data_IF_150740325441
#
_entry.id   IF_150740325441
#
_cell.length_a   1.000
_cell.length_b   1.000
_cell.length_c   1.000
_cell.angle_alpha   90.00
_cell.angle_beta   90.00
_cell.angle_gamma   90.00
#
_symmetry.space_group_name_H-M   'P 1'
#
loop_
_entity.id
_entity.type
_entity.pdbx_description
1 polymer ?
#
# COMPACT_ATOMS: atom_id res chain seq x y z
N UNK A 1 14.32 8.76 0.94
CA UNK A 1 14.05 7.17 1.02
C UNK A 1 14.15 6.21 2.23
N UNK A 2 12.62 5.77 2.42
CA UNK A 2 12.50 4.33 3.56
C UNK A 2 12.75 3.23 3.41
N UNK A 3 14.31 3.34 4.17
CA UNK A 3 14.50 1.80 4.25
C UNK A 3 16.38 1.43 4.37
N UNK A 4 17.27 2.59 4.33
CA UNK A 4 18.45 2.64 4.57
C UNK A 4 18.98 2.62 5.80
N UNK A 5 19.52 1.69 6.20
CA UNK A 5 20.12 1.57 7.82
C UNK A 5 19.35 0.47 8.77
N UNK A 6 18.32 -0.23 8.13
CA UNK A 6 17.59 -1.11 8.55
C UNK A 6 18.21 -2.47 9.09
N UNK A 7 18.62 -2.59 10.39
CA UNK A 7 19.00 -4.56 10.82
C UNK A 7 18.07 -4.89 11.84
N UNK A 8 17.84 -6.16 11.26
CA UNK A 8 16.97 -7.00 11.40
C UNK A 8 18.11 -7.67 12.92
N UNK A 9 17.63 -7.68 14.22
CA UNK A 9 18.77 -7.92 14.87
C UNK A 9 18.76 -9.29 15.07
N UNK A 10 18.05 -10.32 15.27
CA UNK A 10 18.18 -11.83 14.87
C UNK A 10 18.71 -12.13 13.72
N UNK A 11 18.96 -11.70 13.32
CA UNK A 11 19.55 -12.11 11.36
C UNK A 11 21.05 -11.31 11.67
N UNK A 12 21.21 -10.49 11.78
CA UNK A 12 22.05 -9.29 11.82
C UNK A 12 23.31 -10.50 12.56
N UNK A 13 24.68 -10.06 11.89
CA UNK A 13 26.33 -10.61 12.31
C UNK A 13 26.75 -9.88 13.85
N UNK A 14 27.64 -10.37 13.93
CA UNK A 14 28.20 -9.69 15.19
C UNK A 14 28.41 -8.31 14.66
N UNK A 15 29.76 -8.54 13.66
CA UNK A 15 30.53 -7.38 12.94
C UNK A 15 29.13 -6.14 12.55
N UNK A 16 27.72 -6.65 12.37
CA UNK A 16 26.99 -5.09 11.74
C UNK A 16 26.73 -5.01 13.57
N UNK A 17 25.65 -5.71 14.17
CA UNK A 17 25.23 -5.35 15.75
C UNK A 17 26.74 -4.33 16.17
N UNK A 18 28.22 -4.69 16.19
CA UNK A 18 28.83 -3.70 17.09
C UNK A 18 28.96 -2.43 16.07
N UNK A 19 28.93 -2.04 14.68
CA UNK A 19 28.63 -1.47 14.02
C UNK A 19 27.20 -0.64 14.29
N UNK A 20 26.27 -0.60 14.13
CA UNK A 20 24.57 -0.39 14.60
C UNK A 20 25.05 0.09 16.19
N UNK A 21 25.70 -0.50 17.23
CA UNK A 21 25.91 -0.13 18.59
C UNK A 21 26.23 1.03 18.51
N UNK A 22 27.61 1.53 17.57
CA UNK A 22 27.96 2.98 17.71
C UNK A 22 27.05 3.65 17.31
N UNK A 23 26.56 3.78 16.19
CA UNK A 23 25.96 4.29 15.58
C UNK A 23 24.70 5.03 16.60
N UNK A 24 23.74 3.88 17.09
CA UNK A 24 22.96 4.25 18.01
C UNK A 24 23.42 5.29 19.16
N UNK A 25 24.62 4.58 19.76
CA UNK A 25 25.11 5.57 20.68
C UNK A 25 25.42 7.13 20.19
N UNK A 26 26.08 7.38 19.36
CA UNK A 26 26.48 8.21 18.57
C UNK A 26 25.48 9.40 18.33
N UNK A 27 24.25 9.02 18.04
CA UNK A 27 23.03 9.69 17.88
C UNK A 27 21.80 9.01 18.04
N UNK A 28 21.78 8.31 19.52
CA UNK A 28 20.37 8.17 20.05
C UNK A 28 18.85 8.62 19.28
N UNK A 29 18.67 9.56 19.02
CA UNK A 29 17.47 10.01 18.66
C UNK A 29 17.13 10.18 17.10
N UNK A 30 18.61 9.60 16.42
CA UNK A 30 18.03 9.23 14.99
C UNK A 30 17.46 7.69 14.63
N UNK A 31 17.23 6.97 16.11
CA UNK A 31 17.12 5.45 15.62
C UNK A 31 15.48 5.68 16.52
N UNK A 32 14.95 4.09 16.19
CA UNK A 32 13.67 3.50 16.65
C UNK A 32 14.28 2.47 16.91
N UNK A 33 13.75 1.37 17.68
CA UNK A 33 13.58 0.18 17.47
C UNK A 33 12.15 -1.04 17.86
N UNK A 34 11.52 -1.60 17.16
CA UNK A 34 10.70 -2.11 16.76
C UNK A 34 10.63 -3.90 17.21
N UNK A 35 10.03 -4.73 18.34
CA UNK A 35 9.98 -5.79 18.43
C UNK A 35 10.06 -6.87 16.95
N UNK A 36 10.86 -7.33 16.27
CA UNK A 36 10.45 -8.04 14.94
C UNK A 36 8.81 -8.41 14.72
N UNK A 37 7.81 -8.42 13.75
CA UNK A 37 6.93 -9.08 13.36
C UNK A 37 6.91 -10.11 12.59
N UNK A 38 6.25 -11.14 12.79
CA UNK A 38 6.09 -12.55 11.12
C UNK A 38 5.42 -11.49 9.99
N UNK A 39 5.51 -11.15 8.93
CA UNK A 39 5.55 -10.74 8.01
C UNK A 39 4.42 -11.56 7.35
N UNK A 40 3.21 -11.39 7.18
CA UNK A 40 2.56 -12.27 5.87
C UNK A 40 3.01 -12.63 4.68
N UNK A 41 2.79 -13.90 4.31
CA UNK A 41 3.74 -13.70 2.73
C UNK A 41 2.10 -14.34 1.89
N UNK A 42 2.67 -13.82 0.68
CA UNK A 42 1.46 -14.03 -0.45
C UNK A 42 2.28 -14.54 -1.52
N UNK A 43 1.68 -15.73 -2.02
CA UNK A 43 2.17 -16.51 -3.48
C UNK A 43 2.94 -15.80 -4.58
N UNK A 44 3.87 -15.59 -5.09
CA UNK A 44 4.78 -14.91 -5.77
C UNK A 44 5.44 -15.47 -6.88
N UNK A 45 5.55 -15.15 -8.03
CA UNK A 45 6.44 -16.24 -9.00
C UNK A 45 7.56 -15.53 -9.03
N UNK A 46 8.72 -16.67 -8.49
CA UNK A 46 9.72 -16.79 -8.08
C UNK A 46 10.96 -17.21 -8.94
N UNK A 47 11.53 -16.67 -10.32
CA UNK A 47 11.69 -17.57 -11.35
C UNK A 47 10.78 -18.41 -11.98
N UNK A 48 10.64 -19.29 -12.05
CA UNK A 48 9.87 -20.68 -12.93
C UNK A 48 9.30 -20.93 -11.80
N UNK A 49 8.99 -20.95 -10.86
CA UNK A 49 8.04 -21.68 -9.43
C UNK A 49 7.50 -20.47 -8.99
N UNK A 50 5.85 -20.84 -8.02
CA UNK A 50 5.39 -20.18 -7.04
C UNK A 50 6.06 -19.95 -5.88
N UNK A 51 6.16 -19.44 -4.81
CA UNK A 51 6.97 -19.42 -3.62
C UNK A 51 6.36 -18.32 -2.88
N UNK A 52 6.34 -18.69 -1.65
CA UNK A 52 6.14 -17.70 -0.57
C UNK A 52 7.03 -16.27 -0.42
N UNK A 53 6.38 -14.77 -0.18
CA UNK A 53 7.19 -13.82 -0.62
C UNK A 53 6.28 -12.97 0.59
N UNK A 54 7.08 -12.17 1.83
CA UNK A 54 6.76 -11.12 2.54
C UNK A 54 6.41 -9.92 1.64
N UNK A 55 4.78 -9.29 2.67
CA UNK A 55 4.30 -8.60 1.77
C UNK A 55 4.22 -7.58 2.97
N UNK A 56 3.84 -6.44 2.14
CA UNK A 56 3.11 -5.18 3.09
C UNK A 56 2.39 -4.69 2.51
N UNK A 57 1.34 -3.98 2.90
CA UNK A 57 0.22 -3.02 2.91
C UNK A 57 0.24 -1.98 2.94
N UNK A 58 0.24 -1.06 1.86
CA UNK A 58 0.22 0.26 2.47
C UNK A 58 -1.14 1.09 1.83
N UNK A 59 -2.77 0.99 2.85
CA UNK A 59 -3.70 1.62 2.44
C UNK A 59 -3.56 2.68 2.37
N UNK A 60 -4.31 3.50 1.61
CA UNK A 60 -4.80 5.28 1.66
C UNK A 60 -5.98 5.77 2.22
N UNK A 61 -5.74 6.53 3.69
CA UNK A 61 -6.65 7.12 3.60
C UNK A 61 -6.49 8.74 3.60
N UNK A 62 -8.04 9.14 3.07
CA UNK A 62 -7.69 10.48 2.80
C UNK A 62 -8.99 10.98 3.04
N UNK A 63 -8.61 12.35 3.80
CA UNK A 63 -9.71 13.57 4.53
C UNK A 63 -9.42 14.82 3.55
N UNK A 64 -10.92 15.46 3.53
CA UNK A 64 -10.86 16.22 2.52
C UNK A 64 -11.51 17.68 3.59
N UNK A 65 -11.43 17.61 4.61
CA UNK A 65 -11.64 18.51 5.60
C UNK A 65 -12.71 18.43 6.59
N UNK A 66 -13.69 17.59 6.44
CA UNK A 66 -14.81 17.03 7.03
C UNK A 66 -14.81 15.64 7.24
N UNK A 67 -14.53 15.26 6.43
CA UNK A 67 -14.29 13.44 7.02
C UNK A 67 -12.87 13.09 6.30
N UNK A 68 -12.78 11.71 7.19
CA UNK A 68 -11.86 10.59 7.13
C UNK A 68 -12.29 9.17 6.14
N UNK A 69 -11.93 9.50 5.61
CA UNK A 69 -12.06 7.56 5.14
C UNK A 69 -10.83 6.88 4.30
N UNK A 70 -10.66 5.64 4.56
CA UNK A 70 -9.92 4.72 3.94
C UNK A 70 -10.38 3.80 2.15
N UNK A 71 -9.52 4.19 1.04
CA UNK A 71 -9.45 3.74 0.11
C UNK A 71 -10.27 2.18 0.00
N UNK A 72 -11.42 1.74 -0.89
CA UNK A 72 -11.05 0.17 -0.67
C UNK A 72 -10.03 -0.52 -2.05
N UNK A 73 -8.73 -0.52 -1.12
CA UNK A 73 -7.48 -1.52 -1.74
C UNK A 73 -6.14 -0.51 -1.12
N UNK A 74 -5.53 -0.31 -2.31
CA UNK A 74 -3.88 0.02 -1.41
C UNK A 74 -2.35 -0.23 -2.15
N UNK A 75 -1.12 0.07 -1.68
CA UNK A 75 -0.04 -0.54 -2.30
C UNK A 75 0.20 -1.57 -1.54
N UNK A 76 0.14 -2.80 -2.18
CA UNK A 76 0.62 -4.02 -1.61
C UNK A 76 2.67 -3.86 -2.61
N UNK A 77 3.47 -4.07 -1.02
CA UNK A 77 5.13 -4.45 -1.65
C UNK A 77 5.61 -5.57 -1.43
N UNK A 78 6.36 -6.17 -2.08
CA UNK A 78 6.77 -7.95 -2.21
C UNK A 78 8.28 -8.06 -1.92
N UNK A 79 8.43 -8.22 -0.79
CA UNK A 79 10.07 -9.05 -1.00
C UNK A 79 10.26 -10.17 -1.84
N UNK A 80 11.21 -9.47 -3.06
CA UNK A 80 11.28 -10.55 -3.98
C UNK A 80 12.23 -11.47 -3.87
N UNK A 81 13.27 -10.87 -2.70
CA UNK A 81 14.58 -11.63 -2.31
C UNK A 81 14.00 -13.00 -1.12
N UNK A 82 14.30 -14.26 -1.41
CA UNK A 82 13.88 -15.35 -0.33
C UNK A 82 14.24 -14.95 1.16
N UNK A 83 13.05 -15.23 2.26
CA UNK A 83 13.50 -15.06 3.36
C UNK A 83 13.68 -13.26 3.80
N UNK A 84 13.73 -12.92 2.90
CA UNK A 84 13.64 -11.19 3.09
C UNK A 84 12.65 -10.20 3.35
N UNK A 85 13.01 -9.81 4.89
CA UNK A 85 12.20 -8.65 5.32
C UNK A 85 11.52 -7.56 4.96
N UNK A 86 12.81 -6.96 4.18
CA UNK A 86 12.90 -5.69 3.66
C UNK A 86 12.16 -5.32 2.21
N UNK A 87 10.88 -5.28 2.06
CA UNK A 87 9.73 -4.59 1.13
C UNK A 87 10.10 -3.60 0.89
N UNK A 88 11.26 -2.59 0.93
CA UNK A 88 11.62 -1.33 0.02
C UNK A 88 11.90 -1.62 -1.64
N UNK A 89 11.26 -0.63 -2.19
CA UNK A 89 11.36 -0.79 -4.02
C UNK A 89 13.44 -0.51 -3.93
N UNK A 90 13.53 0.58 -3.37
CA UNK A 90 15.38 0.28 -3.41
C UNK A 90 16.22 -0.56 -3.54
N UNK A 91 15.70 -1.63 -2.84
CA UNK A 91 16.44 -3.20 -2.83
C UNK A 91 15.88 -3.82 -3.20
N UNK A 92 15.08 -3.54 -4.28
CA UNK A 92 14.43 -4.51 -5.33
C UNK A 92 12.89 -5.20 -4.91
N UNK A 93 12.50 -4.68 -4.07
CA UNK A 93 10.74 -4.52 -3.89
C UNK A 93 10.19 -4.68 -4.90
N UNK A 94 9.43 -5.49 -5.12
CA UNK A 94 8.37 -5.09 -6.49
C UNK A 94 6.82 -4.75 -5.68
N UNK A 95 5.72 -4.59 -6.45
CA UNK A 95 4.31 -4.16 -6.16
C UNK A 95 3.91 -5.38 -6.55
N UNK A 96 2.42 -5.31 -5.85
CA UNK A 96 1.35 -6.45 -6.87
C UNK A 96 -0.21 -5.47 -6.51
N UNK A 97 -1.02 -5.76 -7.09
CA UNK A 97 -2.45 -5.15 -6.87
C UNK A 97 -3.11 -5.41 -5.71
N UNK A 98 -3.75 -4.57 -4.83
CA UNK A 98 -4.47 -5.02 -3.53
C UNK A 98 -6.39 -5.23 -4.08
N UNK A 99 -6.57 -6.72 -4.18
CA UNK A 99 -8.10 -6.28 -4.33
C UNK A 99 -8.70 -6.73 -2.91
N UNK A 100 -9.83 -5.52 -2.45
CA UNK A 100 -10.49 -5.62 -1.27
C UNK A 100 -12.11 -6.11 -2.18
N UNK A 101 -12.48 -7.55 -1.99
CA UNK A 101 -13.65 -7.90 -2.58
C UNK A 101 -14.91 -7.34 -1.79
N UNK A 102 -16.04 -7.05 -2.79
CA UNK A 102 -17.44 -6.11 -2.20
C UNK A 102 -17.80 -7.34 -1.48
N UNK A 103 -18.23 -7.45 -0.63
CA UNK A 103 -19.50 -8.09 0.10
C UNK A 103 -20.59 -8.24 -1.05
N UNK A 104 -20.72 -9.14 -1.58
CA UNK A 104 -21.28 -9.50 -3.08
C UNK A 104 -22.54 -8.71 -2.72
N UNK A 105 -23.27 -8.97 -4.45
CA UNK A 105 -24.66 -8.46 -4.34
C UNK A 105 -25.33 -9.12 -3.58
N UNK A 106 -26.50 -8.78 -2.67
CA UNK A 106 -27.70 -9.93 -2.70
C UNK A 106 -28.44 -10.48 -3.34
N UNK A 107 -27.55 -11.10 -4.41
CA UNK A 107 -28.59 -11.90 -5.40
C UNK A 107 -29.71 -11.15 -6.16
N UNK A 108 -29.10 -9.68 -6.48
CA UNK A 108 -29.42 -9.18 -7.68
C UNK A 108 -28.76 -9.64 -9.16
N UNK A 109 -29.36 -9.63 -10.27
CA UNK A 109 -28.64 -9.98 -11.49
C UNK A 109 -27.43 -9.32 -11.46
N UNK A 110 -26.70 -9.95 -12.49
CA UNK A 110 -25.39 -9.42 -12.77
C UNK A 110 -25.20 -8.37 -13.76
N UNK A 111 -24.99 -6.89 -13.36
CA UNK A 111 -25.34 -5.95 -14.14
C UNK A 111 -24.48 -6.46 -15.80
N UNK A 112 -25.27 -6.45 -17.12
CA UNK A 112 -25.10 -7.66 -18.34
C UNK A 112 -23.93 -6.24 -18.64
N UNK A 113 -22.74 -6.83 -19.07
CA UNK A 113 -21.87 -6.34 -19.78
C UNK A 113 -21.51 -5.12 -20.19
N UNK A 114 -20.80 -4.22 -19.55
CA UNK A 114 -21.45 -2.49 -19.49
C UNK A 114 -20.83 -2.09 -20.82
N UNK A 115 -21.58 -2.04 -22.13
CA UNK A 115 -21.32 -1.29 -23.45
C UNK A 115 -20.61 -0.10 -23.40
N UNK A 116 -20.81 0.93 -22.04
CA UNK A 116 -20.23 1.95 -21.98
C UNK A 116 -19.39 1.85 -20.60
N UNK A 117 -17.86 2.28 -20.83
CA UNK A 117 -17.24 2.27 -19.78
C UNK A 117 -17.57 3.51 -18.58
N UNK A 118 -18.63 3.12 -17.48
CA UNK A 118 -19.02 3.76 -16.34
C UNK A 118 -18.21 4.95 -16.40
N UNK A 119 -18.89 6.38 -16.66
CA UNK A 119 -18.57 7.41 -16.15
C UNK A 119 -18.50 7.41 -14.39
N UNK A 120 -16.65 6.91 -13.88
CA UNK A 120 -16.21 7.16 -12.83
C UNK A 120 -15.65 8.75 -13.14
N UNK A 121 -17.08 9.79 -12.92
CA UNK A 121 -16.72 11.11 -13.33
C UNK A 121 -15.95 11.32 -11.43
N UNK A 122 -14.51 11.72 -11.55
CA UNK A 122 -14.01 11.73 -10.39
C UNK A 122 -14.76 13.32 -9.86
N UNK A 123 -14.85 13.11 -8.10
CA UNK A 123 -15.86 14.33 -7.51
C UNK A 123 -14.66 15.39 -8.26
N UNK A 124 -15.34 16.13 -8.19
CA UNK A 124 -14.66 17.67 -9.05
C UNK A 124 -15.01 18.49 -7.70
N UNK A 125 -14.12 18.44 -7.02
CA UNK A 125 -13.67 19.71 -5.91
C UNK A 125 -13.62 21.09 -7.21
N UNK A 126 -14.48 22.01 -7.02
CA UNK A 126 -13.22 23.33 -7.00
C UNK A 126 -12.56 23.93 -6.84
N UNK A 127 -11.73 24.83 -6.80
CA UNK A 127 -10.26 25.37 -5.70
C UNK A 127 -11.39 25.84 -4.66
N UNK A 128 -12.09 26.18 -4.17
CA UNK A 128 -12.37 26.54 -3.19
C UNK A 128 -12.89 25.78 -2.10
N UNK A 129 -13.57 24.54 -2.72
CA UNK A 129 -14.01 23.28 -2.39
C UNK A 129 -15.27 23.26 -2.14
N UNK A 130 -16.52 23.60 -2.64
CA UNK A 130 -17.66 23.78 -3.08
C UNK A 130 -18.09 23.03 -4.42
N UNK A 131 -19.19 22.24 -4.05
CA UNK A 131 -20.03 21.47 -4.61
C UNK A 131 -20.05 21.98 -5.71
N UNK A 132 -19.43 22.13 -6.76
CA UNK A 132 -20.34 22.42 -8.37
C UNK A 132 -21.96 21.61 -8.79
N UNK A 133 -22.70 22.33 -8.30
CA UNK A 133 -24.18 22.14 -8.49
C UNK A 133 -24.20 21.83 -10.21
N UNK A 134 -24.25 20.95 -11.32
CA UNK A 134 -24.66 20.99 -12.23
C UNK A 134 -26.06 21.49 -12.41
N UNK A 135 -26.79 22.76 -13.07
CA UNK A 135 -27.69 23.42 -13.05
C UNK A 135 -28.19 22.53 -14.62
N UNK A 136 -29.05 21.36 -14.09
CA UNK A 136 -29.86 21.45 -15.29
C UNK A 136 -30.77 21.92 -16.10
N UNK A 137 -30.45 22.76 -17.11
CA UNK A 137 -31.12 24.04 -17.32
C UNK A 137 -32.10 23.09 -18.97
N UNK A 138 -33.33 23.17 -18.44
CA UNK A 138 -34.22 22.78 -19.22
C UNK A 138 -34.08 23.69 -20.63
N UNK A 139 -33.89 22.78 -21.74
CA UNK A 139 -34.59 23.46 -23.39
C UNK A 139 -34.94 22.30 -24.07
N UNK A 140 -36.46 22.09 -24.11
CA UNK A 140 -37.31 21.60 -25.32
C UNK A 140 -36.69 22.67 -26.54
N UNK A 141 -36.50 21.54 -27.17
CA UNK A 141 -37.34 21.73 -28.50
C UNK A 141 -37.37 20.47 -29.67
#
# INVERSE_FOLDING_TARGET
>A
AGGQGIVIGPHADKATLDRVRKEVIADPRGWIAQRPVALSTSPTLAGDRMAPRHIDLRPFAVNDGSDVWVLPGGLTRVALQEGNLIVNSSQGGGSKDTWVLAEGPKGGPLPEEPTAVPDVVPRQLGPDGERLVAQEGAQQQ
#
